data_IF_268772861942
#
_entry.id   IF_268772861942
#
_cell.length_a   1.000
_cell.length_b   1.000
_cell.length_c   1.000
_cell.angle_alpha   90.00
_cell.angle_beta   90.00
_cell.angle_gamma   90.00
#
_symmetry.space_group_name_H-M   'P 1'
#
loop_
_entity.id
_entity.type
_entity.pdbx_description
1 polymer ?
#
# COMPACT_ATOMS: atom_id res chain seq x y z
N UNK A 1 -8.60 12.18 8.13
CA UNK A 1 -9.31 10.74 8.55
C UNK A 1 -10.94 10.89 8.58
N UNK A 2 -11.20 11.72 9.28
CA UNK A 2 -13.10 10.90 9.35
C UNK A 2 -14.03 12.28 8.34
N UNK A 3 -13.64 13.16 7.91
CA UNK A 3 -14.20 14.05 6.91
C UNK A 3 -14.30 12.92 5.41
N UNK A 4 -13.56 12.25 4.99
CA UNK A 4 -13.70 11.36 4.16
C UNK A 4 -14.48 10.27 4.33
N UNK A 5 -14.44 9.94 5.56
CA UNK A 5 -15.14 8.58 6.35
C UNK A 5 -16.80 8.66 6.31
N UNK A 6 -17.13 9.91 6.93
CA UNK A 6 -18.56 10.22 7.45
C UNK A 6 -19.10 11.30 6.99
N UNK A 7 -18.44 12.34 6.06
CA UNK A 7 -19.14 13.42 5.25
C UNK A 7 -19.12 12.84 4.02
N UNK A 8 -20.70 12.71 3.68
CA UNK A 8 -21.09 12.53 2.16
C UNK A 8 -20.45 14.01 1.54
N UNK A 9 -20.51 14.72 1.90
CA UNK A 9 -19.79 16.37 0.65
C UNK A 9 -18.43 16.17 0.57
N UNK A 10 -17.69 15.53 1.44
CA UNK A 10 -16.00 15.14 0.96
C UNK A 10 -16.33 14.16 -0.36
N UNK A 11 -15.00 15.23 -1.14
CA UNK A 11 -15.09 14.65 -2.70
C UNK A 11 -14.18 13.50 -2.50
N UNK A 12 -13.72 12.77 -2.01
CA UNK A 12 -13.16 11.03 -1.40
C UNK A 12 -14.23 10.71 -0.57
N UNK A 13 -15.83 10.94 -0.71
CA UNK A 13 -16.47 10.16 0.18
C UNK A 13 -16.47 8.88 -0.48
N UNK A 14 -16.99 8.61 -1.74
CA UNK A 14 -17.81 7.49 -2.43
C UNK A 14 -16.14 6.79 -2.96
N UNK A 15 -15.00 7.14 -2.28
CA UNK A 15 -13.30 5.92 -2.35
C UNK A 15 -13.65 5.47 -1.02
N UNK A 16 -14.06 6.21 0.40
CA UNK A 16 -13.91 6.06 1.62
C UNK A 16 -15.52 5.07 2.37
N UNK A 17 -16.09 6.48 2.72
CA UNK A 17 -16.94 6.12 3.73
C UNK A 17 -18.18 5.83 2.65
N UNK A 18 -18.29 5.71 1.66
CA UNK A 18 -19.33 5.39 0.47
C UNK A 18 -18.84 3.18 0.12
N UNK A 19 -17.74 3.51 0.17
CA UNK A 19 -17.23 1.60 0.55
C UNK A 19 -17.21 1.51 1.60
N UNK A 20 -17.93 1.96 2.84
CA UNK A 20 -18.16 1.18 4.26
C UNK A 20 -16.50 1.60 4.94
N UNK A 21 -15.90 2.15 4.50
CA UNK A 21 -14.38 2.29 5.17
C UNK A 21 -14.78 3.13 6.82
N UNK A 22 -14.62 2.62 7.56
CA UNK A 22 -14.89 3.33 9.10
C UNK A 22 -13.40 3.93 9.81
N UNK A 23 -13.81 4.06 10.52
CA UNK A 23 -12.80 4.43 11.88
C UNK A 23 -13.15 4.02 12.84
N UNK A 24 -11.97 3.22 13.62
CA UNK A 24 -12.53 2.26 15.03
C UNK A 24 -13.11 3.47 16.01
N UNK A 25 -14.28 2.63 16.77
CA UNK A 25 -14.96 3.68 17.64
C UNK A 25 -13.75 4.12 18.55
N UNK A 26 -13.18 3.71 19.39
CA UNK A 26 -11.71 4.11 20.20
C UNK A 26 -11.10 4.94 19.81
N UNK A 27 -10.64 5.59 18.16
CA UNK A 27 -10.40 6.38 17.81
C UNK A 27 -11.09 7.75 17.99
N UNK A 28 -12.65 7.52 17.53
CA UNK A 28 -13.44 8.70 17.32
C UNK A 28 -13.87 9.04 18.79
N UNK A 29 -13.92 8.28 19.82
CA UNK A 29 -13.99 8.46 21.31
C UNK A 29 -13.14 9.61 21.49
N UNK A 30 -11.97 9.88 21.27
CA UNK A 30 -10.92 10.20 21.36
C UNK A 30 -9.44 10.48 20.87
N UNK A 31 -8.71 11.76 20.42
CA UNK A 31 -7.15 11.64 19.90
C UNK A 31 -6.47 11.07 20.85
N UNK A 32 -6.31 11.39 21.86
CA UNK A 32 -5.22 10.68 22.97
C UNK A 32 -4.96 9.17 23.12
N UNK A 33 -6.47 8.39 22.27
CA UNK A 33 -6.49 7.09 21.89
C UNK A 33 -5.74 6.64 20.86
N UNK A 34 -5.98 7.34 19.71
CA UNK A 34 -5.50 7.41 18.51
C UNK A 34 -3.75 8.10 18.66
N UNK A 35 -3.24 8.93 19.29
CA UNK A 35 -2.57 9.05 19.88
C UNK A 35 -1.41 8.23 20.39
N UNK A 36 -2.15 6.98 21.62
CA UNK A 36 -1.65 6.23 22.47
C UNK A 36 -1.53 5.00 21.46
N UNK A 37 -2.09 4.75 20.23
CA UNK A 37 -2.04 3.50 19.48
C UNK A 37 -1.16 3.55 18.25
N UNK A 38 -0.88 5.44 17.62
CA UNK A 38 -0.32 5.61 16.61
C UNK A 38 1.00 6.31 16.91
N UNK A 39 1.22 6.55 18.17
CA UNK A 39 2.79 7.51 18.65
C UNK A 39 2.46 8.76 17.79
N UNK A 40 3.31 9.47 17.82
CA UNK A 40 3.50 10.97 17.48
C UNK A 40 4.31 10.56 15.95
N UNK A 41 3.33 11.53 15.06
CA UNK A 41 4.42 11.11 13.52
C UNK A 41 5.76 11.50 13.31
N UNK A 42 6.69 10.73 13.12
CA UNK A 42 7.87 10.67 13.17
C UNK A 42 8.58 11.43 12.14
N UNK A 43 8.15 12.13 11.32
CA UNK A 43 8.43 13.33 10.44
C UNK A 43 7.30 14.13 9.48
N UNK A 44 7.40 15.07 8.72
CA UNK A 44 6.84 15.68 8.16
C UNK A 44 6.40 15.37 6.76
N UNK A 45 7.65 13.93 6.61
CA UNK A 45 6.92 13.60 5.30
C UNK A 45 6.28 11.99 5.44
N UNK A 46 5.95 11.76 6.41
CA UNK A 46 4.92 10.58 6.81
C UNK A 46 3.33 11.24 6.85
N UNK A 47 2.67 10.07 6.62
CA UNK A 47 1.40 10.64 6.77
C UNK A 47 0.57 9.54 7.16
N UNK A 48 -0.52 9.43 7.76
CA UNK A 48 -1.17 8.17 7.71
C UNK A 48 -1.91 6.68 7.13
N UNK A 49 -1.32 6.30 6.78
CA UNK A 49 -1.37 4.68 5.61
C UNK A 49 -2.09 3.87 6.13
N UNK A 50 -2.86 3.09 5.37
CA UNK A 50 -3.73 1.74 5.28
C UNK A 50 -3.09 0.97 4.88
N UNK A 51 -2.60 -0.33 5.88
CA UNK A 51 -1.85 -1.37 4.85
C UNK A 51 -2.15 -2.32 4.13
N UNK A 52 -3.69 -2.22 4.22
CA UNK A 52 -5.14 -3.06 3.64
C UNK A 52 -5.97 -1.68 3.06
N UNK A 53 -6.06 -1.61 1.79
CA UNK A 53 -6.60 -0.17 1.36
C UNK A 53 -8.35 -0.25 1.19
N UNK A 54 -8.37 -1.94 1.97
CA UNK A 54 -9.41 -2.09 2.16
C UNK A 54 -10.61 -2.08 3.16
N UNK A 55 -9.09 -1.96 4.45
CA UNK A 55 -9.87 -2.18 5.68
C UNK A 55 -10.16 -0.56 6.27
N UNK A 56 -10.64 -0.70 7.18
CA UNK A 56 -10.45 0.50 8.49
C UNK A 56 -9.37 1.24 9.12
N UNK A 57 -9.73 2.71 9.61
CA UNK A 57 -8.64 2.99 10.57
C UNK A 57 -8.96 2.48 11.56
N UNK A 58 -7.44 1.74 12.12
CA UNK A 58 -7.46 1.04 13.35
C UNK A 58 -5.84 0.89 13.48
N UNK A 59 -5.34 0.96 14.93
CA UNK A 59 -4.51 0.18 14.93
C UNK A 59 -3.38 -0.93 14.14
N UNK A 60 -4.12 -2.09 13.88
CA UNK A 60 -3.47 -2.94 12.88
C UNK A 60 -3.52 -2.98 11.86
N UNK A 61 -4.13 -1.88 11.62
CA UNK A 61 -4.43 -1.63 9.88
C UNK A 61 -3.79 -0.09 9.67
N UNK A 62 -3.50 0.44 10.62
CA UNK A 62 -2.36 1.65 10.33
C UNK A 62 -1.12 1.63 10.77
N UNK A 63 -0.74 2.81 9.74
CA UNK A 63 0.93 3.15 9.94
C UNK A 63 0.91 4.36 9.75
N UNK A 64 2.12 4.64 10.06
CA UNK A 64 3.09 6.03 9.27
C UNK A 64 3.74 5.46 8.12
N UNK A 65 3.43 6.11 7.49
CA UNK A 65 4.02 5.65 5.91
C UNK A 65 4.63 7.23 5.30
N UNK A 66 5.94 7.19 4.50
CA UNK A 66 6.48 7.94 3.52
C UNK A 66 5.62 7.99 2.29
N UNK A 67 5.22 9.06 1.24
CA UNK A 67 5.03 9.08 0.14
C UNK A 67 5.42 8.15 -0.52
N UNK A 68 6.51 7.28 -0.48
CA UNK A 68 7.25 6.45 -1.48
C UNK A 68 6.32 4.85 -0.65
N UNK A 69 6.04 4.87 0.22
CA UNK A 69 5.76 3.71 0.99
C UNK A 69 4.27 3.33 0.52
N UNK A 70 3.52 4.34 0.97
CA UNK A 70 2.33 4.68 0.32
C UNK A 70 2.30 4.58 -1.17
N UNK A 71 2.98 4.82 -1.94
CA UNK A 71 2.68 4.14 -3.62
C UNK A 71 2.99 2.92 -3.96
N UNK A 72 3.47 2.34 -3.10
CA UNK A 72 4.17 0.83 -3.02
C UNK A 72 2.70 0.11 -2.38
N UNK A 73 1.94 0.52 -1.35
CA UNK A 73 0.85 0.03 -1.48
C UNK A 73 -0.67 0.15 -2.39
N UNK A 74 -0.20 0.81 -3.60
CA UNK A 74 -1.68 0.74 -4.87
C UNK A 74 -1.79 -0.12 -5.12
N UNK A 75 -3.00 0.42 -5.32
CA UNK A 75 -4.01 -1.80 -5.81
C UNK A 75 -3.56 -1.64 -7.03
N UNK A 76 -2.80 -0.59 -7.39
CA UNK A 76 -2.84 -1.24 -9.24
C UNK A 76 -1.31 -1.75 -9.15
N UNK A 77 -0.61 -2.14 -8.32
CA UNK A 77 0.53 -2.58 -8.14
C UNK A 77 0.46 -4.03 -8.50
N UNK A 78 1.43 -4.32 -9.26
CA UNK A 78 0.81 -5.89 -9.70
C UNK A 78 1.98 -6.68 -8.12
N UNK A 79 1.06 -7.41 -7.65
CA UNK A 79 1.93 -8.10 -6.07
C UNK A 79 2.44 -9.45 -6.80
N UNK A 80 3.66 -9.56 -6.20
CA UNK A 80 4.88 -11.33 -6.27
C UNK A 80 5.20 -11.31 -5.04
N UNK A 81 5.18 -12.76 -4.87
CA UNK A 81 5.95 -13.34 -3.54
C UNK A 81 7.42 -14.01 -3.70
N UNK A 82 8.04 -13.11 -2.64
CA UNK A 82 9.56 -13.46 -2.88
C UNK A 82 9.62 -14.19 -1.39
N UNK A 83 10.49 -14.88 -1.02
CA UNK A 83 11.49 -15.68 -0.21
C UNK A 83 9.66 -15.60 1.14
N UNK A 84 8.45 -15.83 1.06
CA UNK A 84 7.05 -16.38 1.66
C UNK A 84 6.63 -14.90 2.01
N UNK A 85 7.26 -13.63 1.20
CA UNK A 85 6.97 -12.28 1.33
C UNK A 85 5.92 -11.49 0.01
N UNK A 86 5.00 -11.18 0.22
CA UNK A 86 4.09 -10.77 -0.37
C UNK A 86 4.76 -9.29 -0.71
N UNK A 87 4.75 -8.80 -2.25
CA UNK A 87 5.97 -7.16 -2.25
C UNK A 87 5.44 -6.89 -3.56
N UNK A 88 5.69 -5.87 -3.86
CA UNK A 88 5.03 -4.83 -5.18
C UNK A 88 6.29 -5.55 -6.28
N UNK A 89 6.27 -5.69 -7.52
CA UNK A 89 7.11 -6.16 -8.29
C UNK A 89 8.27 -5.29 -8.51
N UNK A 90 8.38 -3.62 -8.43
CA UNK A 90 8.93 -3.02 -8.21
C UNK A 90 10.14 -3.04 -7.24
N UNK A 91 9.56 -3.58 -6.18
CA UNK A 91 10.23 -3.69 -4.72
C UNK A 91 11.14 -5.24 -4.93
N UNK A 92 10.56 -6.45 -5.61
CA UNK A 92 10.78 -7.91 -5.76
C UNK A 92 12.24 -7.70 -6.88
N UNK A 93 12.07 -6.27 -7.39
CA UNK A 93 13.16 -6.49 -8.36
C UNK A 93 14.33 -5.88 -7.86
N UNK A 94 14.15 -4.46 -7.01
CA UNK A 94 15.31 -4.20 -6.31
C UNK A 94 15.46 -4.74 -5.23
N UNK A 95 15.24 -5.96 -4.41
CA UNK A 95 15.53 -6.57 -3.82
C UNK A 95 16.64 -8.03 -4.27
N UNK A 96 16.44 -8.22 -5.43
CA UNK A 96 16.84 -9.44 -6.54
C UNK A 96 17.50 -8.77 -7.51
N UNK A 97 18.24 -7.59 -7.31
CA UNK A 97 19.07 -6.96 -8.52
C UNK A 97 18.58 -7.00 -9.90
N UNK A 98 16.86 -7.18 -10.15
CA UNK A 98 16.98 -7.28 -11.27
C UNK A 98 16.19 -6.28 -12.35
N UNK A 99 15.89 -5.94 -13.61
CA UNK A 99 15.64 -4.39 -14.14
C UNK A 99 13.87 -4.73 -14.39
N UNK A 100 13.60 -4.01 -13.34
CA UNK A 100 11.86 -3.82 -13.31
C UNK A 100 11.15 -3.36 -14.82
N UNK A 101 12.08 -2.88 -15.69
CA UNK A 101 11.40 -2.06 -16.87
C UNK A 101 11.41 -4.47 -17.95
N UNK A 102 12.41 -4.82 -17.82
CA UNK A 102 12.37 -6.14 -18.43
C UNK A 102 11.37 -7.27 -17.42
N UNK A 103 11.43 -7.02 -16.57
CA UNK A 103 10.58 -8.35 -15.82
C UNK A 103 9.11 -7.38 -16.01
N UNK A 104 9.03 -6.54 -15.90
CA UNK A 104 7.38 -6.10 -16.29
C UNK A 104 6.79 -6.06 -17.55
N UNK A 105 7.79 -5.98 -18.86
CA UNK A 105 7.72 -6.48 -20.32
C UNK A 105 7.07 -7.51 -19.90
N UNK A 106 8.12 -9.06 -19.63
CA UNK A 106 7.71 -9.98 -19.67
C UNK A 106 6.26 -10.65 -18.92
N UNK A 107 6.37 -10.12 -17.75
CA UNK A 107 4.68 -9.89 -16.78
C UNK A 107 3.48 -9.71 -18.07
N UNK A 108 4.09 -8.59 -18.31
CA UNK A 108 3.22 -8.08 -19.66
C UNK A 108 2.74 -9.23 -20.47
N UNK A 109 3.73 -9.71 -21.13
CA UNK A 109 3.56 -10.68 -22.20
C UNK A 109 3.10 -12.19 -21.73
N UNK A 110 2.37 -12.40 -20.41
CA UNK A 110 1.70 -13.45 -19.77
C UNK A 110 2.93 -14.45 -19.17
N UNK A 111 4.37 -14.38 -19.07
CA UNK A 111 5.71 -14.87 -18.31
C UNK A 111 5.17 -15.08 -16.92
N UNK A 112 5.48 -16.50 -16.02
CA UNK A 112 5.63 -16.20 -14.49
C UNK A 112 6.46 -15.64 -14.11
N UNK A 113 6.36 -14.65 -12.98
CA UNK A 113 7.22 -13.48 -12.09
C UNK A 113 9.20 -14.49 -12.18
N UNK A 114 8.90 -16.06 -11.98
CA UNK A 114 10.59 -16.43 -11.86
C UNK A 114 10.75 -16.81 -13.38
N UNK A 115 9.81 -17.03 -14.24
CA UNK A 115 10.66 -16.72 -15.63
C UNK A 115 10.94 -15.25 -15.99
N UNK A 116 10.20 -14.62 -15.58
CA UNK A 116 10.28 -12.97 -16.06
C UNK A 116 12.06 -12.46 -15.17
N UNK A 117 12.16 -13.23 -13.98
CA UNK A 117 13.38 -13.08 -13.17
C UNK A 117 14.66 -13.70 -13.64
N UNK A 118 14.58 -15.22 -14.17
CA UNK A 118 15.54 -15.64 -14.60
C UNK A 118 16.19 -16.21 -15.75
N UNK A 119 15.45 -15.97 -16.84
CA UNK A 119 15.65 -16.10 -18.00
C UNK A 119 16.43 -15.09 -18.81
N UNK A 120 17.77 -15.65 -19.53
CA UNK A 120 18.43 -14.07 -20.16
C UNK A 120 17.55 -13.45 -21.66
N UNK A 121 18.10 -12.51 -21.23
CA UNK A 121 17.86 -11.31 -22.54
C UNK A 121 18.01 -12.03 -24.13
N UNK A 122 17.04 -12.84 -24.49
CA UNK A 122 17.30 -13.40 -26.17
C UNK A 122 18.43 -11.78 -27.05
N UNK A 123 19.78 -12.40 -26.97
CA UNK A 123 20.20 -11.82 -28.29
C UNK A 123 19.99 -12.36 -29.58
N UNK A 124 19.62 -11.19 -30.47
CA UNK A 124 19.39 -11.67 -32.20
C UNK A 124 20.59 -11.01 -32.24
#
# INVERSE_FOLDING_TARGET
MLGRCYRTTDAAFADYGGRGIKVCQRWLDSFENFLADMGSRPSMQHSLDRRDGNGDYEPNNCRWATKSEQAQNRRHNRMVIVDDRSMSIRDACTLLGKDFKLVQLRLNKGWSFEDAISRPKRRW
#
